data_IF_097131270526
#
_entry.id   IF_097131270526
#
_cell.length_a   1.000
_cell.length_b   1.000
_cell.length_c   1.000
_cell.angle_alpha   90.00
_cell.angle_beta   90.00
_cell.angle_gamma   90.00
#
_symmetry.space_group_name_H-M   'P 1'
#
loop_
_entity.id
_entity.type
_entity.pdbx_description
1 polymer ?
#
# COMPACT_ATOMS: atom_id res chain seq x y z
N UNK A 1 -6.81 13.69 -9.06
CA UNK A 1 -7.24 14.09 -7.97
C UNK A 1 -8.39 14.52 -7.28
N UNK A 2 -9.43 13.61 -6.53
CA UNK A 2 -10.60 14.07 -6.60
C UNK A 2 -10.98 14.94 -5.86
N UNK A 3 -11.97 16.14 -4.97
CA UNK A 3 -12.19 16.18 -4.08
C UNK A 3 -12.74 15.76 -3.08
N UNK A 4 -13.29 14.55 -3.22
CA UNK A 4 -13.41 13.64 -2.12
C UNK A 4 -12.33 12.72 -1.73
N UNK A 5 -11.38 12.67 -2.43
CA UNK A 5 -10.33 11.64 -2.09
C UNK A 5 -8.95 12.10 -1.20
N UNK A 6 -9.31 14.01 -0.77
CA UNK A 6 -8.48 14.81 -0.37
C UNK A 6 -9.63 15.02 1.30
N UNK A 7 -10.79 14.84 0.86
CA UNK A 7 -11.41 14.83 2.18
C UNK A 7 -11.34 13.83 2.90
N UNK A 8 -11.64 12.24 2.26
CA UNK A 8 -11.21 11.64 2.84
C UNK A 8 -9.84 11.46 3.22
N UNK A 9 -8.57 11.90 2.98
CA UNK A 9 -7.56 12.33 3.99
C UNK A 9 -7.88 13.30 4.88
N UNK A 10 -8.12 14.31 4.96
CA UNK A 10 -8.35 15.39 6.05
C UNK A 10 -9.15 14.62 6.78
N UNK A 11 -10.44 13.46 6.64
CA UNK A 11 -11.06 13.07 8.01
C UNK A 11 -10.12 11.94 8.69
N UNK A 12 -9.26 11.21 7.66
CA UNK A 12 -8.54 10.28 8.63
C UNK A 12 -7.26 10.57 9.32
N UNK A 13 -6.82 11.81 8.68
CA UNK A 13 -5.49 12.63 9.44
C UNK A 13 -6.67 13.00 10.34
N UNK A 14 -7.40 13.57 10.63
CA UNK A 14 -8.27 14.10 12.14
C UNK A 14 -8.34 13.10 13.31
N UNK A 15 -8.81 11.67 12.50
CA UNK A 15 -8.84 10.64 13.43
C UNK A 15 -8.23 9.98 14.13
N UNK A 16 -6.85 10.52 13.41
CA UNK A 16 -5.77 9.59 14.51
C UNK A 16 -5.54 10.03 15.91
N UNK A 17 -4.60 9.24 16.43
CA UNK A 17 -4.44 9.13 17.70
C UNK A 17 -3.81 10.51 18.04
N UNK A 18 -2.52 10.73 17.05
CA UNK A 18 -1.29 11.65 17.47
C UNK A 18 -1.64 13.05 16.77
N UNK A 19 -2.91 13.36 16.11
CA UNK A 19 -3.62 14.46 15.75
C UNK A 19 -4.25 14.62 16.84
N UNK A 20 -5.50 13.98 17.46
CA UNK A 20 -6.11 13.86 18.80
C UNK A 20 -5.58 14.67 20.21
N UNK A 21 -3.83 14.21 20.27
CA UNK A 21 -3.52 14.51 21.52
C UNK A 21 -2.48 15.46 21.74
N UNK A 22 -2.06 15.95 20.23
CA UNK A 22 -0.88 16.70 20.34
C UNK A 22 -1.12 17.85 19.26
N UNK A 23 -2.17 18.03 18.75
CA UNK A 23 -2.46 19.00 17.49
C UNK A 23 -1.09 18.78 16.63
N UNK A 24 -1.01 18.14 15.97
CA UNK A 24 0.44 17.95 15.06
C UNK A 24 0.14 17.31 13.96
N UNK A 25 0.69 17.90 12.69
CA UNK A 25 0.35 17.44 11.58
C UNK A 25 1.79 17.17 10.84
N UNK A 26 2.04 16.39 10.80
CA UNK A 26 3.88 15.75 10.03
C UNK A 26 3.24 15.85 8.76
N UNK A 27 3.85 16.61 8.03
CA UNK A 27 3.75 16.47 6.43
C UNK A 27 5.10 16.14 5.25
N UNK A 28 5.31 14.67 5.23
CA UNK A 28 6.10 14.04 4.78
C UNK A 28 6.03 14.02 2.68
N UNK A 29 7.16 14.45 2.36
CA UNK A 29 7.44 14.67 0.41
C UNK A 29 8.62 14.50 0.55
N UNK A 30 8.08 12.87 -0.22
CA UNK A 30 9.47 12.61 -1.21
C UNK A 30 9.94 12.53 -2.26
N UNK A 31 10.23 13.49 -3.05
CA UNK A 31 10.21 13.80 -4.28
C UNK A 31 10.80 12.23 -4.93
N UNK A 32 10.44 11.84 -6.33
CA UNK A 32 10.99 10.93 -6.89
C UNK A 32 12.21 11.16 -6.79
N UNK A 33 13.50 11.95 -7.37
CA UNK A 33 14.79 11.90 -6.75
C UNK A 33 15.44 12.98 -5.93
N UNK A 34 15.25 12.42 -4.66
CA UNK A 34 15.53 13.56 -3.21
C UNK A 34 15.54 12.57 -1.67
N UNK A 35 15.84 13.69 -0.87
CA UNK A 35 16.00 13.12 0.18
C UNK A 35 14.53 13.50 0.62
N UNK A 36 14.12 12.49 1.53
CA UNK A 36 12.46 12.53 2.24
C UNK A 36 12.77 14.21 3.23
N UNK A 37 11.65 15.15 2.88
CA UNK A 37 11.78 16.26 3.76
C UNK A 37 10.36 16.04 4.43
N UNK A 38 10.35 16.69 5.63
CA UNK A 38 8.99 16.05 6.95
C UNK A 38 9.39 18.06 7.16
N UNK A 39 7.93 18.29 7.49
CA UNK A 39 7.56 19.81 8.22
C UNK A 39 6.55 19.37 8.71
N UNK A 40 6.94 20.16 10.16
CA UNK A 40 6.00 19.87 11.23
C UNK A 40 5.00 21.09 11.21
N UNK A 41 3.71 20.68 11.47
CA UNK A 41 2.69 21.88 11.65
C UNK A 41 2.09 21.47 13.18
N UNK A 42 2.73 22.91 14.39
CA UNK A 42 1.37 22.49 15.59
C UNK A 42 0.76 23.09 15.61
N UNK A 43 -0.18 23.17 16.78
CA UNK A 43 -1.46 24.04 17.02
C UNK A 43 -2.64 23.71 15.44
N UNK A 44 -2.51 22.84 14.81
CA UNK A 44 -3.48 22.43 13.71
C UNK A 44 -4.64 21.72 14.49
N UNK A 45 -5.90 22.41 14.64
CA UNK A 45 -7.05 21.87 15.12
C UNK A 45 -8.42 21.29 13.66
N UNK A 46 -7.89 21.57 13.03
CA UNK A 46 -8.98 21.43 11.77
C UNK A 46 -8.00 21.04 10.23
N UNK A 47 -8.46 19.56 9.39
CA UNK A 47 -7.55 20.09 8.08
C UNK A 47 -8.81 19.47 7.17
N UNK A 48 -9.03 20.03 5.82
CA UNK A 48 -10.33 20.49 5.16
C UNK A 48 -9.58 20.64 3.55
N UNK A 49 -10.19 19.86 2.81
CA UNK A 49 -10.04 20.06 1.71
C UNK A 49 -10.39 21.28 0.60
N UNK A 50 -10.01 21.84 0.24
CA UNK A 50 -10.69 23.29 -0.63
C UNK A 50 -11.23 22.86 -2.06
N UNK A 51 -10.69 22.25 -2.64
CA UNK A 51 -10.98 22.15 -4.04
C UNK A 51 -10.41 20.73 -4.34
N UNK A 52 -10.00 20.08 -5.39
CA UNK A 52 -9.47 19.07 -6.06
C UNK A 52 -8.36 18.82 -6.22
N UNK A 53 -7.20 19.66 -5.87
CA UNK A 53 -6.11 19.91 -5.41
C UNK A 53 -5.45 20.40 -4.52
N UNK A 54 -5.83 20.76 -3.20
CA UNK A 54 -5.00 21.46 -2.37
C UNK A 54 -5.86 20.68 -0.46
N UNK A 55 -5.38 20.72 0.51
CA UNK A 55 -5.67 20.52 1.53
C UNK A 55 -5.14 21.74 2.42
N UNK A 56 -5.69 22.21 3.40
CA UNK A 56 -5.58 23.08 4.19
C UNK A 56 -5.70 22.76 5.81
N UNK A 57 -4.32 23.43 6.94
CA UNK A 57 -5.16 23.25 7.79
C UNK A 57 -5.17 24.68 8.74
N UNK A 58 -5.67 24.37 9.91
CA UNK A 58 -6.36 25.71 10.63
C UNK A 58 -6.31 25.66 12.04
N UNK A 59 -5.79 26.36 12.75
CA UNK A 59 -5.72 26.66 13.99
C UNK A 59 -7.05 26.69 14.71
N UNK A 60 -7.50 26.83 16.29
CA UNK A 60 -8.45 26.50 16.82
C UNK A 60 -9.67 27.61 16.70
N UNK A 61 -9.13 28.72 15.75
CA UNK A 61 -10.02 30.17 15.56
C UNK A 61 -10.28 30.24 14.17
N UNK A 62 -10.18 29.11 13.24
CA UNK A 62 -10.09 28.67 12.31
C UNK A 62 -9.49 29.41 11.17
N UNK A 63 -8.47 29.97 11.49
CA UNK A 63 -7.31 30.89 10.72
C UNK A 63 -6.20 29.79 10.06
N UNK A 64 -6.17 30.14 8.61
CA UNK A 64 -5.85 29.21 7.72
C UNK A 64 -4.07 29.17 8.01
N UNK A 65 -3.70 28.34 8.34
CA UNK A 65 -1.56 28.26 8.80
C UNK A 65 -1.36 27.93 7.55
N UNK A 66 -1.81 26.83 6.41
CA UNK A 66 -1.06 26.27 5.34
C UNK A 66 -2.08 25.95 4.59
N UNK A 67 -2.17 25.97 2.86
CA UNK A 67 -2.60 25.34 2.07
C UNK A 67 -1.70 24.64 1.05
N UNK A 68 -1.75 22.95 1.23
CA UNK A 68 -0.75 22.20 0.77
C UNK A 68 -1.58 21.84 -0.73
N UNK A 69 -0.40 21.80 -1.52
CA UNK A 69 -0.72 20.86 -2.58
C UNK A 69 -0.42 19.54 -3.31
N UNK A 70 -1.02 18.41 -2.72
CA UNK A 70 -0.64 17.37 -2.69
C UNK A 70 -0.16 16.74 -3.76
N UNK A 71 0.99 15.60 -3.56
CA UNK A 71 1.44 15.21 -5.03
C UNK A 71 1.23 13.31 -4.80
N UNK A 72 1.96 12.78 -5.67
CA UNK A 72 2.03 11.10 -5.00
C UNK A 72 2.97 10.99 -3.84
N UNK A 73 3.56 12.09 -3.40
CA UNK A 73 4.48 11.44 -2.48
C UNK A 73 4.14 12.16 -1.05
N UNK A 74 3.04 12.89 -1.53
CA UNK A 74 2.77 13.77 0.00
C UNK A 74 1.76 12.59 1.09
N UNK A 75 2.44 12.94 2.24
CA UNK A 75 1.33 12.50 3.50
C UNK A 75 1.45 13.37 4.19
N UNK A 76 0.29 13.03 4.95
CA UNK A 76 0.28 14.03 6.18
C UNK A 76 -0.42 12.39 7.74
N UNK A 77 0.45 12.88 8.32
CA UNK A 77 0.51 11.88 9.71
C UNK A 77 0.92 10.33 8.91
N UNK A 78 1.44 9.78 7.67
CA UNK A 78 1.20 8.92 6.94
C UNK A 78 0.35 8.58 6.33
N UNK A 79 -0.94 9.23 6.69
CA UNK A 79 -2.02 9.06 5.79
C UNK A 79 -1.14 9.78 3.78
N UNK A 80 -1.99 9.41 2.95
CA UNK A 80 -1.49 9.78 1.60
C UNK A 80 -2.33 10.28 1.32
N UNK A 81 -1.77 12.03 0.99
CA UNK A 81 -2.88 13.34 0.64
C UNK A 81 -4.07 13.33 -0.39
N UNK A 82 -3.33 12.25 -1.22
CA UNK A 82 -3.94 12.18 -2.84
C UNK A 82 -4.31 10.59 -3.19
N UNK A 83 -4.72 9.47 -1.91
CA UNK A 83 -5.31 8.16 -2.46
C UNK A 83 -6.51 7.87 -1.74
N UNK A 84 -7.80 8.11 -2.48
CA UNK A 84 -8.90 7.65 -2.19
C UNK A 84 -9.47 7.38 -3.43
N UNK A 85 -8.99 7.10 -4.44
CA UNK A 85 -10.10 7.45 -5.93
C UNK A 85 -9.36 6.72 -7.50
N UNK A 86 -8.38 6.11 -7.40
CA UNK A 86 -7.86 4.73 -8.20
C UNK A 86 -8.61 3.56 -8.10
N UNK A 87 -9.91 3.72 -8.49
CA UNK A 87 -10.55 2.23 -9.10
C UNK A 87 -9.85 1.39 -9.82
N UNK A 88 -9.70 0.05 -9.79
CA UNK A 88 -8.92 -1.30 -10.33
C UNK A 88 -9.06 -1.41 -11.42
N UNK A 89 -7.46 -0.64 -12.14
CA UNK A 89 -6.72 -0.98 -13.39
C UNK A 89 -5.12 -1.17 -13.07
N UNK A 90 -5.02 -2.43 -13.15
CA UNK A 90 -3.32 -2.97 -13.25
C UNK A 90 -2.13 -2.30 -12.47
N UNK A 91 -1.97 -2.80 -11.80
CA UNK A 91 -0.43 -3.06 -11.39
C UNK A 91 0.11 -1.80 -10.18
N UNK A 92 0.26 -2.12 -8.70
CA UNK A 92 1.37 -2.18 -7.82
C UNK A 92 0.89 -1.54 -6.72
N UNK A 93 -0.80 -1.42 -6.20
CA UNK A 93 -1.07 -1.02 -4.99
C UNK A 93 -1.51 -1.57 -4.10
N UNK A 94 -0.50 -2.20 -3.01
CA UNK A 94 -0.93 -2.82 -1.90
C UNK A 94 -0.80 -4.31 -1.58
N UNK A 95 -0.75 -5.12 -2.98
CA UNK A 95 -0.39 -6.48 -2.47
C UNK A 95 0.51 -6.97 -1.62
N UNK A 96 -0.24 -8.63 -0.99
CA UNK A 96 1.05 -8.67 0.02
C UNK A 96 2.57 -9.20 -0.32
N UNK A 97 2.52 -8.94 -1.98
CA UNK A 97 3.64 -9.70 -2.86
C UNK A 97 4.66 -7.86 -2.62
N UNK A 98 4.03 -6.89 -2.98
CA UNK A 98 4.70 -6.11 -3.09
C UNK A 98 5.03 -5.42 -1.43
N UNK A 99 4.11 -5.82 -0.92
CA UNK A 99 4.19 -5.05 0.15
C UNK A 99 5.18 -5.90 1.48
N UNK A 100 5.73 -7.24 1.10
CA UNK A 100 6.83 -8.27 1.50
C UNK A 100 7.95 -6.96 1.19
N UNK A 101 8.23 -7.09 -0.07
CA UNK A 101 9.33 -7.45 -0.89
C UNK A 101 10.15 -5.38 -0.76
N UNK A 102 8.68 -4.55 -0.54
CA UNK A 102 9.06 -3.17 -0.79
C UNK A 102 9.11 -2.21 0.67
N UNK A 103 7.31 -2.56 0.98
CA UNK A 103 7.43 -2.20 2.22
C UNK A 103 8.64 -3.07 3.85
N UNK A 104 9.01 -4.07 3.55
CA UNK A 104 9.21 -4.64 4.81
C UNK A 104 10.87 -5.31 4.13
N UNK A 105 11.20 -5.24 3.01
CA UNK A 105 12.09 -6.03 2.84
C UNK A 105 13.22 -4.58 2.45
N UNK A 106 12.69 -3.70 1.70
CA UNK A 106 13.15 -2.06 1.65
C UNK A 106 13.72 -2.49 0.42
N UNK A 107 13.35 -3.13 -0.82
CA UNK A 107 13.57 -3.74 -2.26
C UNK A 107 12.72 -2.79 -3.01
N UNK A 108 13.52 -2.54 -3.88
CA UNK A 108 12.57 -1.58 -5.22
C UNK A 108 11.48 -1.93 -5.94
N UNK A 109 10.77 -1.51 -6.41
CA UNK A 109 8.81 -1.84 -6.80
C UNK A 109 9.51 -3.41 -7.97
N UNK A 110 10.66 -2.62 -8.59
CA UNK A 110 11.18 -3.40 -9.75
C UNK A 110 12.51 -4.32 -9.64
N UNK A 111 12.38 -4.72 -8.21
CA UNK A 111 13.31 -6.26 -7.95
C UNK A 111 12.94 -7.59 -8.47
N UNK A 112 14.04 -7.86 -8.80
CA UNK A 112 13.98 -9.11 -9.51
C UNK A 112 12.79 -10.03 -9.41
N UNK A 113 12.79 -10.17 -7.93
CA UNK A 113 11.74 -11.00 -7.09
C UNK A 113 10.05 -10.88 -7.25
N UNK A 114 9.99 -9.49 -7.60
CA UNK A 114 8.15 -8.41 -8.14
C UNK A 114 8.38 -8.68 -9.38
N UNK A 115 9.20 -8.44 -10.00
CA UNK A 115 9.10 -8.59 -11.69
C UNK A 115 9.18 -9.99 -12.05
N UNK A 116 9.82 -11.15 -11.55
CA UNK A 116 9.95 -12.51 -11.87
C UNK A 116 8.26 -12.75 -11.27
N UNK A 117 7.40 -12.58 -10.78
CA UNK A 117 6.31 -13.43 -9.72
C UNK A 117 5.10 -12.53 -10.60
N UNK A 118 5.35 -10.98 -11.13
CA UNK A 118 4.59 -10.57 -11.58
C UNK A 118 4.29 -10.90 -13.30
N UNK A 119 5.28 -11.10 -13.67
CA UNK A 119 5.71 -11.59 -15.14
C UNK A 119 5.00 -13.38 -15.22
N UNK A 120 5.20 -13.85 -13.88
CA UNK A 120 4.49 -15.04 -14.28
C UNK A 120 2.88 -15.24 -14.11
N UNK A 121 2.24 -14.78 -12.97
CA UNK A 121 1.04 -13.90 -13.04
C UNK A 121 0.41 -13.79 -13.99
N UNK A 122 0.99 -12.62 -14.45
CA UNK A 122 0.04 -12.02 -15.79
C UNK A 122 0.64 -12.90 -17.15
N UNK A 123 1.51 -13.78 -17.20
CA UNK A 123 1.85 -14.54 -18.49
C UNK A 123 1.56 -16.07 -17.95
N UNK A 124 2.51 -16.26 -17.03
CA UNK A 124 2.43 -17.88 -17.21
C UNK A 124 0.63 -18.48 -16.56
N UNK A 125 0.15 -17.78 -15.82
CA UNK A 125 -1.19 -17.87 -15.31
C UNK A 125 -2.40 -17.56 -16.10
N UNK A 126 -1.87 -17.22 -17.05
CA UNK A 126 -3.24 -16.70 -18.07
C UNK A 126 -3.32 -18.00 -19.35
N UNK A 127 -2.76 -18.73 -19.19
CA UNK A 127 -2.43 -19.97 -20.18
C UNK A 127 -3.70 -21.02 -19.79
N UNK A 128 -4.61 -21.19 -18.67
CA UNK A 128 -5.37 -21.92 -18.58
C UNK A 128 -6.52 -20.63 -17.79
N UNK A 129 -8.07 -21.83 -18.00
CA UNK A 129 -9.14 -21.20 -17.23
C UNK A 129 -8.60 -21.26 -15.99
N UNK A 130 -8.13 -22.27 -15.17
CA UNK A 130 -8.34 -22.08 -13.99
C UNK A 130 -6.90 -21.48 -13.52
N UNK A 131 -5.85 -21.50 -13.89
CA UNK A 131 -4.85 -20.70 -13.21
C UNK A 131 -5.00 -19.42 -13.36
N UNK A 132 -6.25 -18.51 -14.23
CA UNK A 132 -6.80 -17.08 -14.87
C UNK A 132 -7.60 -16.81 -13.55
N UNK A 133 -8.36 -17.79 -13.43
CA UNK A 133 -9.25 -17.30 -12.03
C UNK A 133 -8.64 -17.79 -10.64
N UNK A 134 -7.17 -18.37 -10.39
CA UNK A 134 -6.67 -18.15 -9.39
C UNK A 134 -5.74 -16.72 -9.52
N UNK A 135 -5.79 -16.27 -10.65
CA UNK A 135 -4.89 -14.82 -10.44
C UNK A 135 -5.61 -13.67 -10.28
N UNK A 136 -7.42 -14.18 -10.94
CA UNK A 136 -8.21 -12.83 -10.98
C UNK A 136 -8.80 -12.84 -8.88
N UNK A 137 -8.58 -14.17 -8.39
CA UNK A 137 -8.94 -13.92 -7.17
C UNK A 137 -7.93 -13.39 -6.16
N UNK A 138 -6.63 -13.72 -6.43
CA UNK A 138 -5.46 -13.14 -5.65
C UNK A 138 -5.61 -11.24 -5.80
N UNK A 139 -6.15 -10.71 -7.33
CA UNK A 139 -6.07 -9.62 -7.17
C UNK A 139 -7.30 -9.01 -6.25
N UNK A 140 -8.40 -9.60 -5.88
CA UNK A 140 -9.45 -9.60 -4.84
C UNK A 140 -9.04 -9.61 -3.81
N UNK A 141 -7.91 -10.80 -3.13
CA UNK A 141 -8.15 -10.57 -1.95
C UNK A 141 -6.97 -10.00 -1.18
N UNK A 142 -5.62 -9.97 -2.19
CA UNK A 142 -4.64 -9.20 -1.73
C UNK A 142 -4.40 -8.12 -0.76
N UNK A 143 -5.03 -7.04 -1.54
CA UNK A 143 -5.10 -5.94 -0.64
C UNK A 143 -5.91 -6.52 0.31
N UNK A 144 -6.96 -7.42 0.61
CA UNK A 144 -7.99 -7.33 2.33
C UNK A 144 -7.05 -7.78 3.13
N UNK A 145 -6.20 -9.14 2.63
CA UNK A 145 -4.97 -9.46 3.79
C UNK A 145 -3.94 -8.48 3.96
N UNK A 146 -3.64 -7.71 3.31
CA UNK A 146 -2.55 -6.78 3.06
C UNK A 146 -3.50 -5.87 4.63
N UNK A 147 -4.33 -5.32 4.58
CA UNK A 147 -5.20 -4.39 5.28
C UNK A 147 -5.30 -5.05 6.79
N UNK A 148 -5.62 -6.58 6.76
CA UNK A 148 -5.49 -7.05 7.94
C UNK A 148 -4.24 -7.39 8.47
N UNK A 149 -3.07 -8.05 7.86
CA UNK A 149 -1.82 -7.81 8.67
C UNK A 149 -1.25 -6.89 8.90
N UNK A 150 -1.60 -5.59 8.35
CA UNK A 150 -1.06 -4.21 8.52
C UNK A 150 -1.74 -3.57 10.18
N UNK A 151 -3.05 -4.16 10.39
CA UNK A 151 -3.42 -3.72 11.58
C UNK A 151 -2.72 -4.81 13.27
N UNK A 152 -1.89 -5.70 12.45
CA UNK A 152 -1.62 -6.64 13.53
C UNK A 152 -0.08 -6.21 14.20
N UNK A 153 0.00 -6.21 15.89
CA UNK A 153 0.95 -6.37 16.11
C UNK A 153 2.83 -7.08 15.92
N UNK A 154 2.44 -7.97 15.05
CA UNK A 154 3.41 -8.94 14.58
C UNK A 154 3.34 -9.14 13.27
N UNK A 155 2.69 -8.07 12.65
CA UNK A 155 2.79 -8.45 11.06
C UNK A 155 4.41 -7.84 10.47
N UNK A 156 5.45 -7.77 11.35
CA UNK A 156 6.69 -7.87 11.01
C UNK A 156 7.29 -9.45 10.93
N UNK A 157 6.45 -10.14 11.57
CA UNK A 157 6.74 -11.51 11.82
C UNK A 157 6.20 -12.47 10.53
N UNK A 158 4.84 -11.72 10.20
CA UNK A 158 3.69 -12.52 8.96
C UNK A 158 5.16 -12.27 7.64
N UNK A 159 5.25 -11.16 7.34
CA UNK A 159 5.59 -10.29 6.04
C UNK A 159 7.20 -11.26 6.02
N UNK A 160 7.67 -11.43 7.13
CA UNK A 160 9.07 -12.10 6.83
C UNK A 160 8.61 -13.68 6.50
N UNK A 161 7.73 -14.46 7.06
CA UNK A 161 7.16 -15.55 6.94
C UNK A 161 7.03 -15.69 5.46
N UNK A 162 6.08 -14.57 4.95
CA UNK A 162 5.42 -14.53 3.41
C UNK A 162 6.69 -14.47 2.55
N UNK A 163 7.84 -13.87 2.55
CA UNK A 163 9.25 -13.39 1.65
C UNK A 163 9.33 -14.70 1.38
N UNK A 164 9.87 -15.58 2.69
CA UNK A 164 10.33 -16.91 2.76
C UNK A 164 9.67 -17.83 2.17
N UNK A 165 8.66 -18.34 2.49
CA UNK A 165 7.11 -19.62 2.13
C UNK A 165 6.97 -19.26 0.67
N UNK A 166 6.21 -18.22 0.87
CA UNK A 166 5.91 -17.67 -0.83
C UNK A 166 6.79 -17.47 -1.93
N UNK A 167 7.22 -15.84 -1.61
CA UNK A 167 8.57 -15.30 -2.55
C UNK A 167 9.24 -16.29 -3.02
N UNK A 168 10.55 -16.42 -2.30
CA UNK A 168 11.76 -16.83 -2.49
C UNK A 168 11.28 -18.26 -2.84
N UNK A 169 10.49 -19.41 -2.50
CA UNK A 169 9.73 -20.23 -2.52
C UNK A 169 9.59 -20.67 -4.56
N UNK A 170 8.64 -19.32 -4.53
CA UNK A 170 7.91 -19.36 -5.76
C UNK A 170 9.20 -19.18 -7.03
N UNK A 171 10.02 -18.03 -6.61
CA UNK A 171 10.90 -17.67 -7.66
C UNK A 171 11.93 -18.92 -8.16
N UNK A 172 12.12 -19.63 -6.67
CA UNK A 172 12.79 -20.86 -7.08
C UNK A 172 12.86 -21.52 -7.80
N UNK A 173 11.43 -22.31 -8.17
CA UNK A 173 11.11 -23.13 -8.69
C UNK A 173 10.49 -22.59 -10.28
N UNK A 174 10.26 -21.34 -9.99
CA UNK A 174 10.26 -20.63 -11.64
C UNK A 174 11.36 -20.76 -12.56
N UNK A 175 12.50 -20.23 -11.50
CA UNK A 175 13.71 -20.60 -12.23
C UNK A 175 14.63 -21.70 -12.65
N UNK A 176 13.78 -22.95 -12.10
CA UNK A 176 14.34 -23.91 -12.24
C UNK A 176 13.40 -24.80 -13.43
N UNK A 177 12.08 -24.01 -14.07
CA UNK A 177 11.24 -23.86 -15.15
C UNK A 177 10.16 -25.21 -14.77
N UNK A 178 9.82 -25.56 -13.47
CA UNK A 178 8.69 -26.04 -12.73
C UNK A 178 7.48 -24.94 -12.16
N UNK A 179 7.16 -24.11 -13.85
CA UNK A 179 6.27 -23.44 -13.35
C UNK A 179 4.65 -24.22 -12.73
N UNK A 180 4.47 -25.44 -13.19
CA UNK A 180 3.37 -26.08 -12.50
C UNK A 180 3.47 -26.16 -10.94
N UNK A 181 4.89 -26.54 -10.48
CA UNK A 181 4.57 -26.83 -9.29
C UNK A 181 4.89 -25.35 -8.33
N UNK A 182 5.14 -24.04 -9.03
CA UNK A 182 5.19 -23.02 -8.34
C UNK A 182 3.98 -21.96 -8.52
N UNK A 183 2.73 -22.60 -9.67
CA UNK A 183 1.29 -22.19 -9.23
C UNK A 183 0.87 -23.37 -8.02
N UNK A 184 0.74 -24.02 -8.41
CA UNK A 184 0.30 -24.97 -7.22
C UNK A 184 0.66 -24.13 -5.27
N UNK A 185 2.01 -23.82 -5.46
CA UNK A 185 2.66 -23.71 -4.27
C UNK A 185 2.12 -21.91 -3.61
N UNK A 186 1.56 -21.31 -5.01
CA UNK A 186 1.55 -19.67 -5.24
C UNK A 186 -0.09 -20.26 -4.80
N UNK A 187 -0.98 -20.84 -5.34
CA UNK A 187 -2.04 -20.69 -4.99
C UNK A 187 -2.55 -21.65 -3.75
N UNK A 188 -1.83 -22.48 -3.31
CA UNK A 188 -1.76 -23.49 -1.63
C UNK A 188 -1.82 -21.80 -0.68
N UNK A 189 -0.61 -21.47 -0.85
CA UNK A 189 -0.43 -20.39 0.09
C UNK A 189 -1.73 -19.25 0.04
N UNK A 190 -2.09 -18.92 -1.21
CA UNK A 190 -3.21 -17.85 -1.59
C UNK A 190 -4.11 -18.17 -0.50
N UNK A 191 -4.46 -19.18 -0.99
CA UNK A 191 -5.91 -20.11 -0.02
C UNK A 191 -5.65 -20.22 1.32
N UNK A 192 -4.74 -20.37 1.72
CA UNK A 192 -4.63 -20.30 3.20
C UNK A 192 -4.35 -18.70 4.08
N UNK A 193 -3.75 -18.27 3.09
CA UNK A 193 -3.78 -16.72 3.50
C UNK A 193 -5.33 -15.66 3.94
N UNK A 194 -5.94 -16.38 2.56
CA UNK A 194 -7.38 -16.32 3.04
C UNK A 194 -8.21 -16.45 4.14
N UNK A 195 -8.18 -17.97 4.45
CA UNK A 195 -8.45 -18.57 5.22
C UNK A 195 -8.04 -17.91 6.84
N UNK A 196 -6.84 -17.54 6.94
CA UNK A 196 -6.42 -17.35 8.09
C UNK A 196 -6.82 -16.04 8.17
N UNK A 197 -6.84 -14.88 7.15
CA UNK A 197 -7.19 -13.32 7.50
C UNK A 197 -8.65 -12.89 6.70
N UNK A 198 -9.16 -13.37 6.43
CA UNK A 198 -10.71 -13.23 5.38
C UNK A 198 -11.54 -13.80 6.19
#
# INVERSE_FOLDING_TARGET
>A
MSYSDLANCAREVMSKPDFLADHKVYMYMKPQNGNQRIEEYTNVYNVSAQNDNSIALYDKNGSKIVEIYPDETTTLNGVPAINYGVDETNGSTGCYLTTACVDYFGKPDDCYELETLRSFRDGFMQTSTEMKEAAKKYYVIAPKIVAKINSLPNKASVYQKMYTDLVQKCINLINKGKNKEAYETYKDYSEALEEKYL
#
